data_IF_612552488901
#
_entry.id   IF_612552488901
#
_cell.length_a   1.000
_cell.length_b   1.000
_cell.length_c   1.000
_cell.angle_alpha   90.00
_cell.angle_beta   90.00
_cell.angle_gamma   90.00
#
_symmetry.space_group_name_H-M   'P 1'
#
loop_
_entity.id
_entity.type
_entity.pdbx_description
1 polymer ?
#
# COMPACT_ATOMS: atom_id res chain seq x y z
N UNK A 1 28.45 -53.03 19.78
CA UNK A 1 26.96 -52.70 18.87
C UNK A 1 26.01 -52.39 19.23
N UNK A 2 25.67 -50.84 19.27
CA UNK A 2 24.65 -50.83 19.71
C UNK A 2 24.12 -49.01 20.33
N UNK A 3 24.84 -48.22 20.03
CA UNK A 3 25.19 -47.00 20.15
C UNK A 3 25.03 -45.65 18.78
N UNK A 4 25.72 -46.43 17.52
CA UNK A 4 26.79 -45.76 16.76
C UNK A 4 25.10 -45.73 15.83
N UNK A 5 23.73 -46.29 16.16
CA UNK A 5 22.76 -46.28 14.65
C UNK A 5 21.85 -44.95 15.17
N UNK A 6 21.36 -44.70 16.04
CA UNK A 6 20.95 -43.67 16.78
C UNK A 6 21.06 -42.19 16.64
N UNK A 7 22.70 -41.60 16.35
CA UNK A 7 23.24 -40.45 16.63
C UNK A 7 22.94 -40.13 14.32
N UNK A 8 22.71 -40.98 13.94
CA UNK A 8 22.39 -40.49 12.45
C UNK A 8 21.12 -39.89 11.85
N UNK A 9 20.16 -40.45 13.04
CA UNK A 9 18.86 -39.93 12.24
C UNK A 9 18.18 -38.75 12.99
N UNK A 10 18.89 -37.75 13.90
CA UNK A 10 18.52 -36.30 14.28
C UNK A 10 19.20 -35.65 13.39
N UNK A 11 19.75 -35.67 12.36
CA UNK A 11 20.50 -34.76 11.45
C UNK A 11 19.72 -34.25 10.35
N UNK A 12 18.91 -35.37 10.01
CA UNK A 12 18.09 -35.34 8.85
C UNK A 12 16.57 -34.01 8.78
N UNK A 13 16.60 -34.04 10.16
CA UNK A 13 15.24 -33.34 10.67
C UNK A 13 15.39 -31.67 10.38
N UNK A 14 16.79 -31.43 10.44
CA UNK A 14 17.14 -29.85 10.67
C UNK A 14 17.51 -29.22 9.33
N UNK A 15 16.46 -29.80 7.52
CA UNK A 15 16.45 -29.05 6.64
C UNK A 15 15.09 -29.04 6.37
N UNK A 16 14.39 -28.22 6.98
CA UNK A 16 12.78 -27.87 6.56
C UNK A 16 12.65 -26.26 7.03
N UNK A 17 12.53 -25.35 5.93
CA UNK A 17 12.03 -23.87 5.74
C UNK A 17 13.48 -22.75 6.45
N UNK A 18 13.98 -22.48 5.35
CA UNK A 18 14.25 -21.01 4.89
C UNK A 18 13.47 -20.76 3.64
N UNK A 19 12.28 -20.89 3.90
CA UNK A 19 11.25 -20.07 3.50
C UNK A 19 11.72 -19.03 2.69
N UNK A 20 11.46 -18.15 1.58
CA UNK A 20 11.61 -17.28 0.81
C UNK A 20 10.57 -16.35 2.19
N UNK A 21 11.95 -15.44 2.93
CA UNK A 21 11.36 -14.22 3.95
C UNK A 21 10.74 -13.35 2.82
N UNK A 22 9.90 -13.64 2.61
CA UNK A 22 9.13 -11.98 1.55
C UNK A 22 8.87 -10.84 3.17
N UNK A 23 10.01 -9.90 2.61
CA UNK A 23 9.87 -8.52 3.09
C UNK A 23 7.86 -8.24 3.66
N UNK A 24 7.76 -7.65 4.45
CA UNK A 24 6.74 -7.59 5.14
C UNK A 24 6.18 -6.09 3.87
N UNK A 25 6.77 -5.72 4.58
CA UNK A 25 7.57 -3.77 3.13
C UNK A 25 7.96 -3.59 2.25
N UNK A 26 7.91 -2.90 1.52
CA UNK A 26 8.83 -2.67 0.01
C UNK A 26 10.05 -2.10 0.16
N UNK A 27 11.18 -2.11 -0.23
CA UNK A 27 12.15 -1.51 -0.47
C UNK A 27 12.06 -0.70 -1.79
N UNK A 28 10.76 -0.78 -2.46
CA UNK A 28 10.68 0.39 -3.55
C UNK A 28 10.67 2.02 -2.90
N UNK A 29 11.31 2.95 -3.00
CA UNK A 29 11.01 4.23 -2.56
C UNK A 29 9.94 4.81 -2.40
N UNK A 30 9.65 4.68 -1.27
CA UNK A 30 8.17 5.80 -1.11
C UNK A 30 8.16 6.90 0.13
N UNK A 31 7.81 7.81 0.48
CA UNK A 31 8.03 9.01 1.49
C UNK A 31 7.34 10.12 1.12
N UNK A 32 5.87 9.86 1.80
CA UNK A 32 4.80 10.89 2.02
C UNK A 32 4.51 11.38 3.47
N UNK A 33 4.27 12.82 3.71
CA UNK A 33 3.77 13.49 4.74
C UNK A 33 2.63 13.97 4.45
N UNK A 34 1.14 14.63 4.84
CA UNK A 34 0.11 15.13 4.71
C UNK A 34 -0.23 15.50 5.93
N UNK A 35 0.04 17.07 6.34
CA UNK A 35 -1.19 17.29 7.60
C UNK A 35 -2.21 17.59 7.17
N UNK A 36 -3.31 16.78 7.93
CA UNK A 36 -4.27 16.74 6.69
C UNK A 36 -5.67 18.02 7.87
N UNK A 37 -4.44 18.06 8.91
CA UNK A 37 -5.25 18.87 9.74
C UNK A 37 -4.68 20.80 8.56
N UNK A 38 -3.97 21.09 7.53
CA UNK A 38 -3.90 22.03 7.45
C UNK A 38 -4.52 21.91 5.76
N UNK A 39 -5.30 20.37 5.11
CA UNK A 39 -6.15 20.55 3.88
C UNK A 39 -6.91 20.36 4.15
N UNK A 40 -7.59 20.37 5.18
CA UNK A 40 -9.06 19.91 6.26
C UNK A 40 -9.83 18.95 4.81
N UNK A 41 -8.82 18.03 4.23
CA UNK A 41 -9.72 16.89 3.08
C UNK A 41 -10.74 16.01 3.72
N UNK A 42 -11.32 16.09 3.58
CA UNK A 42 -12.22 14.77 3.66
C UNK A 42 -12.76 13.52 3.37
N UNK A 43 -11.65 13.40 2.11
CA UNK A 43 -11.72 12.47 1.64
C UNK A 43 -10.73 11.52 2.06
N UNK A 44 -9.61 12.06 1.97
CA UNK A 44 -8.61 11.51 2.59
C UNK A 44 -9.03 11.13 4.18
N UNK A 45 -9.12 11.69 5.12
CA UNK A 45 -9.95 11.66 6.19
C UNK A 45 -10.85 10.85 6.49
N UNK A 46 -11.34 9.97 5.45
CA UNK A 46 -12.77 9.28 5.24
C UNK A 46 -11.47 7.90 5.54
N UNK A 47 -10.51 7.61 5.19
CA UNK A 47 -9.64 6.15 5.00
C UNK A 47 -8.65 6.45 6.07
N UNK A 48 -8.59 7.94 6.96
CA UNK A 48 -7.49 8.49 7.68
C UNK A 48 -8.65 7.78 9.20
N UNK A 49 -9.43 7.04 9.38
CA UNK A 49 -10.46 6.71 10.59
C UNK A 49 -10.63 4.99 11.10
N UNK A 50 -10.24 4.97 11.85
CA UNK A 50 -10.69 3.37 12.39
C UNK A 50 -12.25 3.08 12.41
N UNK A 51 -12.88 4.14 12.88
CA UNK A 51 -14.57 4.05 13.20
C UNK A 51 -15.19 4.06 11.96
N UNK A 52 -14.02 3.31 10.73
CA UNK A 52 -15.07 3.69 9.03
C UNK A 52 -14.05 2.54 8.71
N UNK A 53 -13.58 1.41 9.17
CA UNK A 53 -12.63 0.72 8.38
C UNK A 53 -12.99 -0.33 7.01
N UNK A 54 -12.40 -0.15 5.96
CA UNK A 54 -13.15 -0.73 4.59
C UNK A 54 -12.92 0.66 3.85
N UNK A 55 -12.70 1.81 4.03
CA UNK A 55 -12.38 2.72 3.11
C UNK A 55 -10.83 3.58 2.65
N UNK A 56 -10.74 3.24 1.76
CA UNK A 56 -9.13 3.57 1.00
C UNK A 56 -9.19 4.90 0.44
N UNK A 57 -8.43 5.52 0.31
CA UNK A 57 -8.18 6.54 -0.39
C UNK A 57 -6.34 6.04 -1.16
N UNK A 58 -7.03 6.24 -2.69
CA UNK A 58 -6.01 6.70 -3.44
C UNK A 58 -5.61 8.08 -3.31
N UNK A 59 -3.83 8.13 -3.38
CA UNK A 59 -3.41 9.46 -3.33
C UNK A 59 -2.53 9.60 -4.21
N UNK A 60 -2.47 10.79 -5.22
CA UNK A 60 -1.14 11.36 -6.13
C UNK A 60 -1.16 12.67 -6.62
N UNK A 61 0.13 12.83 -6.91
CA UNK A 61 0.61 14.14 -7.02
C UNK A 61 0.11 14.74 -8.79
N UNK A 62 -0.47 15.55 -8.88
CA UNK A 62 -0.77 16.41 -10.21
C UNK A 62 -0.24 17.82 -10.28
N UNK A 63 -0.37 17.93 -11.37
CA UNK A 63 0.51 19.75 -11.97
C UNK A 63 -0.17 20.34 -12.90
N UNK A 64 -0.93 21.49 -12.22
CA UNK A 64 -2.41 22.10 -13.09
C UNK A 64 -1.85 23.69 -13.09
N UNK A 65 -1.75 24.09 -14.66
CA UNK A 65 -1.34 25.54 -14.31
C UNK A 65 -0.86 26.32 -13.46
N UNK A 66 0.57 25.43 -13.48
CA UNK A 66 1.85 25.81 -13.08
C UNK A 66 2.07 25.34 -11.38
N UNK A 67 0.88 25.02 -10.36
CA UNK A 67 0.84 24.73 -9.20
C UNK A 67 0.52 22.91 -8.91
N UNK A 68 1.36 22.67 -7.90
CA UNK A 68 1.48 21.16 -7.41
C UNK A 68 -0.02 21.08 -6.56
N UNK A 69 -0.63 19.69 -6.77
CA UNK A 69 -2.00 19.15 -5.64
C UNK A 69 -1.75 17.90 -5.23
N UNK A 70 -2.08 17.53 -4.31
CA UNK A 70 -2.78 16.07 -3.72
C UNK A 70 -3.86 16.15 -4.43
N UNK A 71 -3.83 14.65 -5.16
CA UNK A 71 -5.49 14.40 -5.64
C UNK A 71 -5.80 13.07 -4.62
N UNK A 72 -6.76 13.20 -4.33
CA UNK A 72 -7.51 12.15 -3.20
C UNK A 72 -8.85 11.48 -3.76
N UNK A 73 -8.69 10.06 -4.07
CA UNK A 73 -10.14 9.77 -4.48
C UNK A 73 -10.46 8.52 -3.56
N UNK A 74 -11.70 8.33 -3.07
CA UNK A 74 -11.42 6.97 -2.09
C UNK A 74 -12.00 5.90 -2.81
N UNK A 75 -12.61 4.93 -2.25
CA UNK A 75 -13.27 3.63 -2.62
C UNK A 75 -14.46 3.84 -2.70
N UNK A 76 -15.17 4.84 -2.05
CA UNK A 76 -16.95 4.98 -2.31
C UNK A 76 -17.35 5.87 -2.72
N UNK A 77 -15.98 6.39 -4.02
CA UNK A 77 -16.45 7.60 -5.29
C UNK A 77 -16.88 8.85 -4.95
N UNK A 78 -15.56 9.20 -3.71
CA UNK A 78 -15.49 10.46 -3.78
C UNK A 78 -14.13 11.11 -4.26
N UNK A 79 -13.78 12.18 -4.34
CA UNK A 79 -12.68 12.76 -5.09
C UNK A 79 -12.42 14.01 -4.79
N UNK A 80 -11.19 14.41 -4.14
CA UNK A 80 -11.07 16.33 -3.90
C UNK A 80 -9.40 16.15 -4.76
N UNK A 81 -9.25 17.64 -4.26
CA UNK A 81 -7.96 17.97 -4.76
C UNK A 81 -7.77 19.28 -4.00
N UNK A 82 -6.24 19.23 -3.77
CA UNK A 82 -5.89 19.97 -2.81
C UNK A 82 -4.73 20.77 -3.16
N UNK A 83 -4.61 21.94 -3.34
CA UNK A 83 -3.36 22.82 -3.84
C UNK A 83 -2.15 22.48 -2.81
N UNK A 84 -1.27 22.32 -2.40
CA UNK A 84 0.07 22.40 -1.93
C UNK A 84 0.08 23.93 -1.22
N UNK A 85 0.40 23.26 0.31
CA UNK A 85 0.83 24.74 1.27
C UNK A 85 2.17 24.88 1.03
N UNK A 86 2.53 25.51 2.10
CA UNK A 86 4.11 26.03 1.99
C UNK A 86 4.81 25.20 2.33
N UNK A 87 3.92 24.13 3.53
CA UNK A 87 5.20 23.47 4.24
C UNK A 87 5.45 22.31 3.01
N UNK A 88 4.33 21.98 2.13
CA UNK A 88 4.14 20.55 1.24
C UNK A 88 5.62 21.25 0.13
N UNK A 89 5.27 22.08 -0.16
CA UNK A 89 6.12 22.79 -1.15
C UNK A 89 7.83 22.62 -0.50
N UNK A 90 7.94 23.00 0.62
CA UNK A 90 9.56 22.66 1.37
C UNK A 90 9.55 20.74 1.85
N UNK A 91 9.13 19.79 1.20
CA UNK A 91 9.02 18.52 1.66
C UNK A 91 9.52 18.06 0.44
N UNK A 92 10.30 16.75 0.03
CA UNK A 92 10.38 16.47 -0.95
C UNK A 92 9.39 14.48 -0.55
N UNK A 93 8.99 14.20 -1.88
CA UNK A 93 8.07 13.56 -1.82
C UNK A 93 8.15 12.60 -2.60
N UNK A 94 8.23 11.02 -2.41
CA UNK A 94 8.07 9.60 -3.57
C UNK A 94 6.83 9.07 -3.36
N UNK A 95 5.82 8.88 -4.21
CA UNK A 95 4.71 8.41 -4.39
C UNK A 95 4.92 6.66 -5.00
N UNK A 96 5.24 5.46 -3.85
CA UNK A 96 6.01 4.63 -4.70
C UNK A 96 6.46 4.68 -5.81
N UNK A 97 5.76 3.54 -6.94
CA UNK A 97 6.78 3.06 -7.76
C UNK A 97 6.73 3.91 -9.11
N UNK A 98 5.37 4.24 -8.90
CA UNK A 98 5.05 5.42 -10.05
C UNK A 98 3.94 6.71 -9.77
N UNK A 99 3.97 7.14 -8.67
CA UNK A 99 3.50 8.51 -8.72
C UNK A 99 1.74 7.76 -7.84
N UNK A 100 1.85 6.83 -6.81
CA UNK A 100 0.73 6.55 -6.53
C UNK A 100 0.71 5.58 -4.79
N UNK A 101 -0.02 6.03 -4.15
CA UNK A 101 -0.19 5.27 -3.07
C UNK A 101 -1.80 4.65 -2.99
N UNK A 102 -2.21 4.04 -1.88
CA UNK A 102 -3.72 3.42 -1.28
C UNK A 102 -3.24 3.66 -0.03
N UNK A 103 -3.92 4.20 0.96
CA UNK A 103 -4.01 4.03 2.47
C UNK A 103 -5.45 3.99 2.68
N UNK A 104 -5.69 3.09 3.82
CA UNK A 104 -6.51 2.94 4.37
C UNK A 104 -6.69 1.86 5.67
N UNK A 105 -7.50 1.55 6.62
CA UNK A 105 -8.05 0.95 7.56
C UNK A 105 -8.52 -0.33 7.16
N UNK A 106 -7.85 -1.52 7.22
CA UNK A 106 -8.81 -2.81 6.92
C UNK A 106 -9.96 -2.82 7.80
N UNK A 107 -10.59 -3.86 7.38
CA UNK A 107 -11.69 -4.07 8.12
C UNK A 107 -11.98 -5.29 8.77
N UNK A 108 -10.71 -6.07 8.92
CA UNK A 108 -10.72 -7.88 9.19
C UNK A 108 -9.79 -8.08 10.41
N UNK A 109 -8.93 -6.72 11.07
CA UNK A 109 -8.46 -7.04 12.27
C UNK A 109 -9.10 -6.66 12.88
N UNK A 110 -8.84 -6.67 14.30
CA UNK A 110 -9.23 -6.12 15.67
C UNK A 110 -8.05 -6.10 16.56
N UNK A 111 -7.63 -4.76 16.67
CA UNK A 111 -7.97 -3.30 16.75
C UNK A 111 -7.85 -3.42 14.87
N UNK A 112 -8.43 -2.61 14.15
CA UNK A 112 -8.31 -1.87 12.54
C UNK A 112 -6.63 -1.81 12.19
N UNK A 113 -6.27 -2.62 11.79
CA UNK A 113 -4.35 -2.22 10.70
C UNK A 113 -4.85 -1.35 9.72
N UNK A 114 -4.12 0.06 10.16
CA UNK A 114 -3.82 1.10 9.01
C UNK A 114 -2.87 0.66 8.14
N UNK A 115 -3.04 0.54 6.46
CA UNK A 115 -2.43 0.27 5.56
C UNK A 115 -2.29 1.21 4.96
N UNK A 116 -0.91 0.90 3.83
CA UNK A 116 -0.11 2.03 2.92
C UNK A 116 -0.15 0.88 1.84
N UNK A 117 -0.51 1.17 0.77
CA UNK A 117 -0.31 0.29 -0.49
C UNK A 117 0.35 0.76 -1.94
N UNK A 118 1.66 0.39 -2.47
CA UNK A 118 1.43 0.79 -4.09
C UNK A 118 0.40 1.05 -4.84
N UNK A 119 -0.12 1.93 -5.41
CA UNK A 119 -0.94 1.81 -6.44
C UNK A 119 -0.56 0.83 -7.53
N UNK A 120 0.61 0.79 -7.97
CA UNK A 120 1.19 -0.21 -9.35
C UNK A 120 1.16 -1.58 -8.97
N UNK A 121 0.77 -2.73 -9.65
CA UNK A 121 0.32 -3.87 -9.34
C UNK A 121 1.61 -4.53 -9.46
N UNK A 122 2.01 -5.12 -8.55
CA UNK A 122 3.38 -5.93 -7.85
C UNK A 122 3.96 -7.12 -9.06
N UNK A 123 2.72 -7.62 -9.56
CA UNK A 123 3.23 -8.81 -10.51
C UNK A 123 2.99 -7.87 -11.88
N UNK A 124 3.14 -6.98 -12.60
CA UNK A 124 3.27 -6.66 -13.82
C UNK A 124 3.75 -5.11 -13.98
N UNK A 125 3.98 -3.97 -12.74
CA UNK A 125 5.21 -3.32 -12.51
C UNK A 125 6.49 -3.19 -12.36
N UNK A 126 7.09 -2.98 -13.03
CA UNK A 126 9.05 -3.34 -12.71
C UNK A 126 9.06 -1.74 -12.80
N UNK A 127 10.12 -1.25 -11.57
CA UNK A 127 10.58 0.02 -11.94
C UNK A 127 11.60 0.54 -12.54
N UNK A 128 12.74 -1.13 -13.04
CA UNK A 128 13.89 -0.76 -13.85
C UNK A 128 13.51 -1.13 -15.36
N UNK A 129 11.63 -1.11 -15.68
CA UNK A 129 11.73 -1.44 -16.91
C UNK A 129 12.31 -0.18 -18.46
N UNK A 130 12.53 -0.14 -18.97
CA UNK A 130 12.62 1.38 -20.10
C UNK A 130 11.84 1.18 -21.58
N UNK A 131 10.84 1.49 -21.93
CA UNK A 131 10.24 2.70 -21.23
C UNK A 131 9.44 2.10 -19.32
N UNK A 132 9.36 2.44 -18.63
CA UNK A 132 9.10 2.41 -17.51
C UNK A 132 7.53 2.51 -17.57
N UNK A 133 6.37 1.44 -17.71
CA UNK A 133 4.95 1.08 -18.02
C UNK A 133 4.13 1.12 -16.51
N UNK A 134 2.52 1.77 -16.87
CA UNK A 134 1.99 1.93 -15.71
C UNK A 134 1.16 1.36 -15.52
N UNK A 135 0.90 0.10 -14.62
CA UNK A 135 -0.66 -0.63 -14.16
C UNK A 135 -1.38 -0.40 -12.61
N UNK A 136 -1.42 0.80 -12.79
CA UNK A 136 -2.84 1.54 -11.74
C UNK A 136 -3.44 0.29 -11.41
N UNK A 137 -3.65 -0.04 -9.96
CA UNK A 137 -5.07 -0.96 -9.56
C UNK A 137 -6.33 0.10 -9.49
N UNK A 138 -7.47 -0.69 -9.77
CA UNK A 138 -8.87 -0.16 -9.24
C UNK A 138 -9.42 -0.40 -8.37
N UNK A 139 -9.58 0.40 -7.52
CA UNK A 139 -10.94 -0.08 -6.08
C UNK A 139 -11.89 0.35 -6.12
N UNK A 140 -12.44 -1.11 -5.55
CA UNK A 140 -13.92 -1.41 -5.32
C UNK A 140 -14.33 -0.96 -4.16
N UNK A 141 -15.49 -0.98 -3.93
CA UNK A 141 -16.39 -0.35 -2.64
C UNK A 141 -16.05 -1.36 -1.51
N UNK A 142 -15.69 -2.44 -2.06
CA UNK A 142 -15.62 -3.72 -0.55
C UNK A 142 -14.01 -4.10 -0.61
N UNK A 143 -12.87 -3.13 -0.37
CA UNK A 143 -12.19 -2.76 -0.32
C UNK A 143 -10.81 -3.76 -1.40
N UNK A 144 -11.93 -4.49 -2.67
CA UNK A 144 -10.69 -5.19 -3.42
C UNK A 144 -10.26 -4.05 -4.32
N UNK A 145 -8.89 -4.65 -4.21
CA UNK A 145 -7.83 -3.51 -5.31
C UNK A 145 -7.87 -4.66 -6.68
N UNK A 146 -7.88 -4.10 -8.11
CA UNK A 146 -7.73 -5.11 -9.23
C UNK A 146 -6.64 -4.20 -9.98
N UNK A 147 -5.62 -5.58 -10.74
CA UNK A 147 -5.29 -5.06 -11.84
C UNK A 147 -6.21 -5.39 -12.75
N UNK A 148 -5.56 -4.51 -13.92
CA UNK A 148 -6.39 -4.19 -15.38
C UNK A 148 -5.71 -5.47 -16.51
N UNK A 149 -4.16 -5.49 -15.87
CA UNK A 149 -3.65 -6.14 -17.24
C UNK A 149 -3.49 -7.82 -16.87
N UNK A 150 -3.15 -7.80 -15.47
CA UNK A 150 -3.10 -9.45 -15.25
C UNK A 150 -4.38 -10.52 -14.47
N UNK A 151 -5.45 -8.82 -14.16
CA UNK A 151 -6.87 -9.57 -13.16
C UNK A 151 -6.58 -9.88 -12.36
N UNK A 152 -5.50 -9.99 -11.65
CA UNK A 152 -5.80 -10.11 -10.33
C UNK A 152 -6.33 -9.65 -9.43
N UNK A 153 -6.68 -10.17 -8.29
CA UNK A 153 -7.73 -8.96 -7.37
C UNK A 153 -6.69 -9.35 -6.03
N UNK A 154 -6.98 -8.38 -5.03
CA UNK A 154 -6.27 -8.48 -3.67
C UNK A 154 -7.09 -7.79 -2.96
N UNK A 155 -7.21 -8.11 -1.71
CA UNK A 155 -7.81 -7.79 -0.57
C UNK A 155 -7.21 -7.06 0.01
N UNK A 156 -7.43 -5.70 -0.06
CA UNK A 156 -6.67 -4.44 0.71
C UNK A 156 -7.12 -4.60 2.47
N UNK A 157 -8.14 -5.19 2.74
CA UNK A 157 -8.58 -5.20 4.31
C UNK A 157 -7.54 -6.48 4.72
N UNK A 158 -6.84 -7.20 4.30
CA UNK A 158 -6.02 -8.18 4.89
C UNK A 158 -5.02 -8.19 4.44
N UNK A 159 -4.13 -7.26 4.71
CA UNK A 159 -2.62 -6.80 4.15
C UNK A 159 -2.42 -7.56 2.29
N UNK A 160 -3.40 -7.29 1.73
CA UNK A 160 -2.94 -7.17 0.21
C UNK A 160 -2.61 -8.41 -0.45
N UNK A 161 -3.45 -9.54 0.03
CA UNK A 161 -3.57 -10.87 -0.38
C UNK A 161 -4.04 -11.40 -2.06
N UNK A 162 -3.53 -11.90 -2.31
CA UNK A 162 -4.45 -12.32 -3.47
C UNK A 162 -5.45 -13.38 -3.18
N UNK A 163 -6.59 -12.77 -4.10
CA UNK A 163 -8.18 -13.72 -3.95
C UNK A 163 -8.89 -13.82 -4.85
N UNK A 164 -8.02 -13.91 -6.29
CA UNK A 164 -8.33 -14.21 -7.49
C UNK A 164 -7.30 -13.83 -8.51
N UNK A 165 -7.61 -15.00 -9.45
CA UNK A 165 -5.92 -14.64 -10.62
C UNK A 165 -5.06 -15.80 -9.81
N UNK A 166 -3.61 -15.42 -10.80
CA UNK A 166 -3.02 -16.63 -10.53
C UNK A 166 -2.26 -15.77 -9.31
N UNK A 167 -1.46 -17.19 -8.88
CA UNK A 167 -0.15 -16.51 -7.98
C UNK A 167 0.95 -15.81 -8.06
N UNK A 168 1.12 -15.36 -7.03
CA UNK A 168 2.78 -13.91 -7.49
C UNK A 168 2.83 -13.41 -5.93
N UNK A 169 3.19 -12.04 -6.43
CA UNK A 169 3.48 -11.05 -5.33
C UNK A 169 1.86 -10.61 -5.01
N UNK A 170 1.56 -10.41 -3.02
CA UNK A 170 0.97 -9.27 -2.52
C UNK A 170 1.24 -8.05 -2.82
N UNK A 171 0.29 -7.21 -2.47
CA UNK A 171 0.16 -6.12 -3.03
C UNK A 171 1.70 -5.40 -2.17
N UNK A 172 2.41 -4.96 -3.18
CA UNK A 172 3.77 -3.90 -2.07
C UNK A 172 2.75 -3.00 -1.17
N UNK A 173 3.88 -3.23 -0.05
CA UNK A 173 3.28 -2.28 1.18
C UNK A 173 4.07 -1.25 1.83
N UNK A 174 3.93 -0.40 2.28
CA UNK A 174 4.79 0.32 2.97
C UNK A 174 4.19 0.33 4.57
N UNK A 175 5.04 1.24 5.24
CA UNK A 175 5.31 1.19 6.52
C UNK A 175 4.30 2.99 6.46
N UNK A 176 3.15 2.51 7.93
CA UNK A 176 2.38 3.96 7.48
C UNK A 176 1.74 4.03 9.36
N UNK A 177 1.75 4.95 9.00
CA UNK A 177 0.75 5.88 10.45
C UNK A 177 -0.07 7.02 10.33
N UNK A 178 -0.68 6.77 10.74
CA UNK A 178 -1.98 8.25 10.92
C UNK A 178 -2.28 8.88 12.18
N UNK A 179 -2.26 10.16 12.48
CA UNK A 179 -3.03 10.62 13.65
C UNK A 179 -4.52 10.92 13.58
N UNK A 180 -4.99 10.02 12.77
CA UNK A 180 -6.61 10.37 12.58
C UNK A 180 -7.00 11.46 11.53
N UNK A 181 -8.39 11.31 11.35
CA UNK A 181 -8.93 11.85 10.01
C UNK A 181 -8.52 13.45 9.80
N UNK A 182 -8.28 14.06 10.92
CA UNK A 182 -7.75 15.34 10.58
C UNK A 182 -6.24 15.47 10.63
N UNK A 183 -5.10 14.22 11.08
CA UNK A 183 -3.81 14.08 12.11
C UNK A 183 -2.83 14.67 10.57
N UNK A 184 -1.70 13.84 11.18
CA UNK A 184 -0.62 13.66 9.96
C UNK A 184 -0.90 12.29 9.65
N UNK A 185 -0.70 11.71 7.92
CA UNK A 185 -0.80 11.28 7.14
C UNK A 185 0.76 10.79 7.53
N UNK A 186 1.48 9.43 7.95
CA UNK A 186 3.04 9.72 7.32
C UNK A 186 3.14 7.79 6.64
N UNK A 187 3.82 7.79 5.52
CA UNK A 187 4.16 7.06 4.77
C UNK A 187 5.61 6.98 4.31
N UNK A 188 6.16 5.37 4.33
CA UNK A 188 7.76 5.09 4.68
C UNK A 188 8.25 3.79 4.34
#
# INVERSE_FOLDING_TARGET
MRITKILLLCMVLLSVSCGNIENEFSTIPCYLIIDNNLHKDATLASAMTAASPGVFCYIRQDMHGGAKYFVFKNNQGTESRKTFNAIDLRRSFILGGNNGLIVGFGNMDTPPVFYAYDNQCPNCFDPNAIPIRNYPLSMSTDGIATCNTCKRKYNMNTGGNIIEGENGKKLTRYRAATGGPYGVLSVN
#
